data_IF_371974595559
#
_entry.id   IF_371974595559
#
_cell.length_a   1.000
_cell.length_b   1.000
_cell.length_c   1.000
_cell.angle_alpha   90.00
_cell.angle_beta   90.00
_cell.angle_gamma   90.00
#
_symmetry.space_group_name_H-M   'P 1'
#
loop_
_entity.id
_entity.type
_entity.pdbx_description
1 polymer ?
#
# COMPACT_ATOMS: atom_id res chain seq x y z
N UNK A 1 -20.59 6.43 -16.60
CA UNK A 1 -21.25 5.41 -14.99
C UNK A 1 -19.99 5.65 -14.25
N UNK A 2 -20.34 5.53 -12.95
CA UNK A 2 -19.44 6.37 -11.74
C UNK A 2 -19.04 4.91 -11.29
N UNK A 3 -18.06 4.20 -11.40
CA UNK A 3 -17.76 3.36 -10.00
C UNK A 3 -17.48 3.26 -9.03
N UNK A 4 -18.25 3.23 -7.93
CA UNK A 4 -17.94 3.30 -6.57
C UNK A 4 -17.79 1.93 -6.20
N UNK A 5 -17.12 1.04 -6.94
CA UNK A 5 -16.49 -0.44 -6.83
C UNK A 5 -15.14 0.26 -5.68
N UNK A 6 -14.16 -1.04 -5.31
CA UNK A 6 -13.28 -1.30 -4.83
C UNK A 6 -12.84 -2.06 -6.30
N UNK A 7 -11.24 -1.43 -6.51
CA UNK A 7 -10.36 -2.14 -7.36
C UNK A 7 -9.32 -3.24 -6.81
N UNK A 8 -9.52 -4.26 -7.02
CA UNK A 8 -9.04 -5.46 -6.32
C UNK A 8 -8.14 -6.55 -7.15
N UNK A 9 -7.46 -7.42 -6.45
CA UNK A 9 -6.91 -8.16 -7.54
C UNK A 9 -6.91 -9.08 -8.26
N UNK A 10 -8.47 -9.42 -8.13
CA UNK A 10 -9.47 -10.29 -9.73
C UNK A 10 -9.33 -9.30 -10.47
N UNK A 11 -9.32 -7.64 -9.63
CA UNK A 11 -9.75 -6.92 -11.43
C UNK A 11 -8.02 -6.60 -11.81
N UNK A 12 -7.20 -6.39 -11.21
CA UNK A 12 -5.93 -6.23 -11.93
C UNK A 12 -5.23 -7.25 -12.50
N UNK A 13 -5.90 -9.03 -12.19
CA UNK A 13 -5.21 -9.87 -13.01
C UNK A 13 -6.25 -10.01 -14.43
N UNK A 14 -7.80 -9.58 -14.20
CA UNK A 14 -8.43 -9.37 -15.22
C UNK A 14 -7.79 -8.15 -16.05
N UNK A 15 -6.99 -7.58 -15.91
CA UNK A 15 -6.79 -6.30 -16.73
C UNK A 15 -5.73 -6.65 -17.40
N UNK A 16 -4.59 -7.82 -16.53
CA UNK A 16 -3.77 -8.30 -17.27
C UNK A 16 -3.70 -8.81 -18.54
N UNK A 17 -4.51 -10.09 -17.81
CA UNK A 17 -5.37 -10.93 -19.01
C UNK A 17 -5.78 -10.33 -20.46
N UNK A 18 -6.49 -9.21 -19.87
CA UNK A 18 -7.05 -7.92 -21.21
C UNK A 18 -6.09 -7.74 -22.07
N UNK A 19 -5.32 -6.81 -21.70
CA UNK A 19 -3.85 -6.29 -22.17
C UNK A 19 -3.30 -6.84 -22.48
N UNK A 20 -2.29 -7.79 -21.75
CA UNK A 20 -1.36 -8.43 -22.84
C UNK A 20 -1.35 -9.85 -22.94
N UNK A 21 -2.77 -10.41 -23.10
CA UNK A 21 -3.01 -11.59 -23.54
C UNK A 21 -2.53 -13.14 -22.84
N UNK A 22 -1.96 -12.77 -21.35
CA UNK A 22 -2.02 -13.68 -20.93
C UNK A 22 -2.81 -14.42 -19.99
N UNK A 23 -2.56 -16.09 -19.79
CA UNK A 23 -3.99 -16.78 -19.45
C UNK A 23 -4.51 -15.95 -18.11
N UNK A 24 -5.75 -16.14 -17.45
CA UNK A 24 -6.24 -15.70 -16.24
C UNK A 24 -5.22 -16.23 -15.17
N UNK A 25 -4.91 -17.38 -15.36
CA UNK A 25 -4.19 -18.20 -14.32
C UNK A 25 -2.53 -17.40 -14.51
N UNK A 26 -2.08 -17.24 -15.52
CA UNK A 26 -0.65 -16.59 -15.47
C UNK A 26 -1.20 -15.51 -15.13
N UNK A 27 -1.95 -14.68 -15.42
CA UNK A 27 -2.41 -13.01 -14.58
C UNK A 27 -2.19 -13.30 -13.17
N UNK A 28 -3.11 -14.19 -12.64
CA UNK A 28 -3.02 -13.93 -11.42
C UNK A 28 -1.90 -14.24 -10.56
N UNK A 29 -0.72 -15.23 -10.99
CA UNK A 29 0.51 -15.11 -10.73
C UNK A 29 0.96 -14.24 -10.93
N UNK A 30 0.99 -13.13 -11.75
CA UNK A 30 2.21 -12.12 -12.15
C UNK A 30 1.82 -11.45 -11.00
N UNK A 31 0.15 -11.09 -10.66
CA UNK A 31 -0.19 -10.44 -9.90
C UNK A 31 0.29 -10.89 -8.33
N UNK A 32 0.10 -11.49 -8.28
CA UNK A 32 0.35 -12.37 -6.76
C UNK A 32 1.91 -12.21 -6.07
N UNK A 33 2.63 -12.51 -7.22
CA UNK A 33 4.18 -12.24 -7.06
C UNK A 33 4.62 -11.02 -7.36
N UNK A 34 3.99 -10.01 -8.00
CA UNK A 34 4.01 -8.78 -7.28
C UNK A 34 4.12 -8.06 -6.12
N UNK A 35 3.02 -8.62 -5.53
CA UNK A 35 2.26 -7.93 -4.51
C UNK A 35 3.54 -8.81 -2.88
N UNK A 36 3.25 -9.74 -3.44
CA UNK A 36 4.44 -10.68 -2.66
C UNK A 36 5.89 -9.78 -2.33
N UNK A 37 6.33 -9.90 -3.82
CA UNK A 37 7.80 -9.24 -3.24
C UNK A 37 7.42 -7.73 -2.80
N UNK A 38 6.54 -6.97 -2.93
CA UNK A 38 6.65 -5.83 -2.30
C UNK A 38 6.32 -6.11 -0.73
N UNK A 39 5.33 -7.39 0.04
CA UNK A 39 5.74 -7.17 0.78
C UNK A 39 6.55 -7.86 1.74
N UNK A 40 7.64 -8.73 1.14
CA UNK A 40 8.42 -9.22 1.61
C UNK A 40 9.73 -8.10 1.84
N UNK A 41 9.84 -7.28 0.95
CA UNK A 41 10.76 -6.16 0.79
C UNK A 41 10.24 -5.35 2.22
N UNK A 42 9.22 -5.03 2.62
CA UNK A 42 8.67 -4.08 3.75
C UNK A 42 9.00 -4.66 5.17
N UNK A 43 8.64 -6.37 4.85
CA UNK A 43 8.79 -7.24 5.86
C UNK A 43 10.07 -6.94 6.19
N UNK A 44 11.36 -6.92 5.80
CA UNK A 44 12.63 -6.74 5.56
C UNK A 44 12.96 -5.58 6.09
N UNK A 45 12.47 -4.49 6.18
CA UNK A 45 12.19 -3.01 6.44
C UNK A 45 12.72 -2.80 5.73
N UNK A 46 12.76 -2.93 4.36
CA UNK A 46 13.02 -2.17 2.93
C UNK A 46 11.90 -0.97 2.77
N UNK A 47 12.06 0.11 2.19
CA UNK A 47 10.91 1.07 1.64
C UNK A 47 10.82 0.37 0.49
N UNK A 48 9.71 0.42 -0.61
CA UNK A 48 9.08 -0.17 -1.68
C UNK A 48 8.91 1.22 -2.50
N UNK A 49 9.63 1.89 -3.44
CA UNK A 49 9.62 2.92 -4.39
C UNK A 49 9.16 2.47 -5.87
N UNK A 50 7.94 2.74 -5.60
CA UNK A 50 7.38 2.77 -7.74
C UNK A 50 7.81 3.94 -8.17
N UNK A 51 8.34 4.33 -9.32
CA UNK A 51 8.72 5.54 -9.95
C UNK A 51 7.23 5.60 -10.69
N UNK A 52 6.68 7.13 -10.43
CA UNK A 52 5.54 7.74 -10.83
C UNK A 52 4.31 7.48 -10.25
N UNK A 53 4.56 6.02 -9.62
CA UNK A 53 3.39 6.04 -8.50
C UNK A 53 2.92 6.13 -7.18
N UNK A 54 4.18 5.68 -6.58
CA UNK A 54 4.77 6.51 -4.94
C UNK A 54 5.41 5.35 -4.34
N UNK A 55 5.97 5.86 -3.29
CA UNK A 55 6.83 5.07 -1.90
C UNK A 55 6.16 4.57 -0.66
N UNK A 56 6.03 3.38 -0.55
CA UNK A 56 5.86 2.56 0.67
C UNK A 56 7.10 3.05 1.61
N UNK A 57 6.67 3.78 2.58
CA UNK A 57 7.51 4.50 3.62
C UNK A 57 7.07 3.55 5.03
N UNK A 58 8.41 2.53 5.28
CA UNK A 58 8.35 2.43 6.72
C UNK A 58 8.80 3.20 7.93
N UNK A 59 8.02 3.45 8.94
CA UNK A 59 8.67 4.46 10.30
C UNK A 59 8.46 3.43 11.53
N UNK A 60 10.04 3.24 12.48
CA UNK A 60 9.61 2.99 13.68
C UNK A 60 9.63 3.67 14.21
N UNK A 61 8.49 3.54 15.73
CA UNK A 61 7.85 4.62 16.51
C UNK A 61 8.55 3.79 17.70
N UNK A 62 9.53 4.67 18.19
CA UNK A 62 10.14 3.80 19.70
C UNK A 62 9.18 3.90 20.75
N UNK A 63 9.48 3.08 21.72
CA UNK A 63 8.57 3.58 23.22
C UNK A 63 8.23 5.04 23.40
N UNK A 64 6.95 5.26 23.85
CA UNK A 64 6.18 6.56 24.02
C UNK A 64 5.75 6.60 25.29
N UNK A 65 5.32 7.30 25.54
CA UNK A 65 4.11 7.52 26.90
C UNK A 65 2.79 7.71 26.55
N UNK A 66 1.81 7.28 26.67
CA UNK A 66 0.77 8.00 26.18
C UNK A 66 0.16 8.28 27.29
N UNK A 67 -1.09 8.96 27.43
CA UNK A 67 -2.10 9.51 28.25
C UNK A 67 -3.51 9.16 28.38
N UNK A 68 -4.20 8.32 29.03
CA UNK A 68 -5.84 8.15 29.18
C UNK A 68 -6.64 9.51 29.45
N UNK A 69 -6.97 9.82 28.17
CA UNK A 69 -7.71 11.03 28.92
C UNK A 69 -9.01 11.16 29.65
N UNK A 70 -9.39 10.14 30.32
CA UNK A 70 -10.46 9.84 31.10
C UNK A 70 -10.32 9.36 32.64
N UNK A 71 -8.53 9.11 32.99
CA UNK A 71 -8.44 8.81 33.97
C UNK A 71 -7.02 9.88 34.52
N UNK A 72 -6.50 10.37 33.29
CA UNK A 72 -5.18 11.19 33.46
C UNK A 72 -3.61 10.62 33.47
N UNK A 73 -4.05 8.72 33.46
CA UNK A 73 -3.06 8.02 34.55
C UNK A 73 -1.82 7.58 32.66
N UNK A 74 -0.73 8.00 33.17
CA UNK A 74 0.51 7.67 31.65
C UNK A 74 0.39 6.41 31.73
N UNK A 75 0.56 6.15 30.28
CA UNK A 75 0.65 4.47 29.85
C UNK A 75 1.53 4.23 28.79
N UNK A 76 2.56 3.62 28.75
CA UNK A 76 3.26 3.17 27.78
C UNK A 76 2.78 2.87 27.08
N UNK A 77 3.30 3.38 26.12
CA UNK A 77 3.17 2.88 24.38
C UNK A 77 4.40 2.10 23.61
N UNK A 78 4.19 0.57 23.11
CA UNK A 78 4.91 0.12 22.91
C UNK A 78 5.84 0.30 21.20
N UNK A 79 7.15 0.30 21.43
CA UNK A 79 7.65 0.34 20.18
C UNK A 79 7.09 -0.67 19.16
N UNK A 80 6.48 0.44 18.20
CA UNK A 80 5.87 -0.33 16.60
C UNK A 80 6.68 -0.12 15.40
N UNK A 81 6.51 -0.64 14.38
CA UNK A 81 6.81 -0.24 13.13
C UNK A 81 5.28 -0.17 12.48
N UNK A 82 4.99 1.32 11.52
CA UNK A 82 3.91 1.71 11.05
C UNK A 82 4.47 2.06 9.44
N UNK A 83 3.14 1.17 8.63
CA UNK A 83 3.33 1.92 7.18
C UNK A 83 2.56 3.09 6.29
N UNK A 84 3.25 3.75 5.85
CA UNK A 84 2.40 4.91 5.17
C UNK A 84 3.29 4.83 3.91
N UNK A 85 1.92 4.85 3.16
CA UNK A 85 1.69 5.23 1.77
C UNK A 85 1.94 6.90 1.04
N UNK A 86 2.92 7.25 0.60
CA UNK A 86 3.08 8.60 -0.06
C UNK A 86 3.29 8.62 -1.99
N UNK A 87 1.89 9.13 -2.34
CA UNK A 87 1.76 9.04 -3.79
C UNK A 87 2.82 9.97 -4.40
N UNK A 88 2.80 9.57 -5.56
CA UNK A 88 3.89 10.87 -6.83
C UNK A 88 3.07 11.68 -6.53
N UNK A 89 3.61 12.90 -7.20
CA UNK A 89 3.07 13.91 -7.63
C UNK A 89 1.97 13.61 -9.27
N UNK A 90 2.93 12.58 -10.05
CA UNK A 90 2.32 12.54 -11.13
C UNK A 90 0.37 11.68 -10.53
N UNK A 91 0.93 11.00 -10.03
CA UNK A 91 -0.46 10.31 -9.21
C UNK A 91 -1.27 11.66 -8.73
N UNK A 92 -0.95 12.16 -7.42
CA UNK A 92 -1.29 13.21 -7.11
C UNK A 92 -2.17 13.91 -8.38
N UNK A 93 -1.45 14.48 -9.24
CA UNK A 93 -2.22 15.17 -10.74
C UNK A 93 -3.18 14.82 -11.04
N UNK A 94 -3.21 13.56 -11.57
CA UNK A 94 -4.20 12.69 -12.46
C UNK A 94 -5.54 12.09 -11.45
N UNK A 95 -5.00 12.19 -9.98
CA UNK A 95 -6.36 11.76 -9.23
C UNK A 95 -7.46 13.84 -9.21
N UNK A 96 -6.17 14.55 -9.29
CA UNK A 96 -6.96 15.92 -9.49
C UNK A 96 -7.53 15.76 -10.44
N UNK A 97 -6.75 16.12 -11.75
CA UNK A 97 -7.59 16.23 -13.18
C UNK A 97 -8.79 15.49 -13.20
N UNK A 98 -8.96 14.28 -12.65
CA UNK A 98 -10.12 13.65 -12.72
C UNK A 98 -11.36 13.70 -12.14
N UNK A 99 -10.69 14.40 -11.38
CA UNK A 99 -11.93 14.71 -10.42
C UNK A 99 -12.50 16.24 -10.42
#
# INVERSE_FOLDING_TARGET
>A
MTNTGTLTRADLAESLHQEMGLSRSDSAEVVEQILVEMCDALSRGENVKISGFGTFVLRDKGERIGRNPKTGIEVPIAPRRVLTFRASQMMRDRIVAAG
#
